data_IF_296477321381
#
_entry.id   IF_296477321381
#
_cell.length_a   1.000
_cell.length_b   1.000
_cell.length_c   1.000
_cell.angle_alpha   90.00
_cell.angle_beta   90.00
_cell.angle_gamma   90.00
#
_symmetry.space_group_name_H-M   'P 1'
#
loop_
_entity.id
_entity.type
_entity.pdbx_description
1 polymer ?
#
# COMPACT_ATOMS: atom_id res chain seq x y z
N UNK A 1 13.64 12.30 15.68
CA UNK A 1 12.58 12.84 15.09
C UNK A 1 11.54 11.86 14.89
N UNK A 2 10.59 11.58 15.71
CA UNK A 2 9.76 10.43 15.68
C UNK A 2 8.33 11.25 15.20
N UNK A 3 8.04 10.63 14.02
CA UNK A 3 6.66 11.38 13.55
C UNK A 3 5.63 9.99 14.13
N UNK A 4 4.82 10.53 14.31
CA UNK A 4 3.72 9.92 15.03
C UNK A 4 2.89 9.53 14.05
N UNK A 5 2.60 8.01 13.93
CA UNK A 5 1.44 7.53 13.12
C UNK A 5 0.50 7.74 13.70
N UNK A 6 -0.52 8.46 13.00
CA UNK A 6 -1.91 8.69 13.25
C UNK A 6 -2.81 7.31 12.69
N UNK A 7 -3.06 6.51 13.90
CA UNK A 7 -3.92 5.88 13.21
C UNK A 7 -5.40 6.18 13.37
N UNK A 8 -6.30 6.14 11.62
CA UNK A 8 -7.47 7.08 11.88
C UNK A 8 -8.33 6.15 11.91
N UNK A 9 -9.47 7.05 12.61
CA UNK A 9 -10.44 6.47 12.83
C UNK A 9 -11.26 5.15 12.15
N UNK A 10 -11.40 3.85 12.76
CA UNK A 10 -11.24 2.82 12.09
C UNK A 10 -10.10 1.74 11.87
N UNK A 11 -9.50 1.85 12.48
CA UNK A 11 -7.80 1.05 12.91
C UNK A 11 -7.55 0.88 11.32
N UNK A 12 -7.53 2.31 10.15
CA UNK A 12 -6.78 2.39 9.29
C UNK A 12 -5.88 2.86 9.74
N UNK A 13 -4.43 2.43 8.85
CA UNK A 13 -2.68 3.31 8.72
C UNK A 13 -2.76 4.34 7.58
N UNK A 14 -2.34 5.11 7.30
CA UNK A 14 -2.26 6.14 6.83
C UNK A 14 -0.51 5.64 6.72
N UNK A 15 -0.15 5.42 4.83
CA UNK A 15 1.44 5.11 4.67
C UNK A 15 1.61 6.71 4.10
N UNK A 16 2.97 7.20 4.04
CA UNK A 16 3.22 8.27 3.43
C UNK A 16 3.36 7.94 1.71
N UNK A 17 2.65 8.97 1.21
CA UNK A 17 3.17 8.87 -0.29
C UNK A 17 4.69 8.47 -1.25
N UNK A 18 5.07 8.88 -0.37
CA UNK A 18 6.84 9.49 -1.07
C UNK A 18 7.22 8.36 -1.09
N UNK A 19 6.91 7.19 0.33
CA UNK A 19 7.65 5.92 0.75
C UNK A 19 8.49 6.16 1.97
N UNK A 20 9.26 5.17 2.31
CA UNK A 20 9.81 5.00 3.68
C UNK A 20 11.35 5.88 3.09
N UNK A 21 11.82 6.71 4.06
CA UNK A 21 13.32 7.11 3.92
C UNK A 21 14.67 6.44 4.57
N UNK A 22 15.34 7.06 3.67
CA UNK A 22 16.56 6.33 4.05
C UNK A 22 17.23 4.95 3.71
N UNK A 23 18.44 4.55 3.78
CA UNK A 23 19.07 3.22 3.06
C UNK A 23 18.37 1.90 4.03
N UNK A 24 18.01 1.05 2.95
CA UNK A 24 17.24 0.01 3.28
C UNK A 24 18.02 -0.77 4.64
N UNK A 25 18.05 -1.58 5.07
CA UNK A 25 18.61 -2.57 6.54
C UNK A 25 19.60 -3.32 5.86
N UNK A 26 20.40 -3.58 6.31
CA UNK A 26 20.97 -4.94 6.02
C UNK A 26 20.77 -6.31 5.51
N UNK A 27 20.93 -6.42 4.32
CA UNK A 27 20.64 -8.06 4.23
C UNK A 27 20.89 -9.22 4.68
N UNK A 28 19.32 -9.47 5.02
CA UNK A 28 19.49 -10.44 6.35
C UNK A 28 19.42 -12.08 6.09
N UNK A 29 19.87 -12.63 4.52
CA UNK A 29 19.97 -13.67 4.38
C UNK A 29 21.25 -14.26 4.31
N UNK A 30 21.26 -15.03 3.51
CA UNK A 30 22.51 -15.30 2.79
C UNK A 30 23.17 -14.68 1.79
N UNK A 31 24.28 -14.82 1.08
CA UNK A 31 24.75 -14.39 0.18
C UNK A 31 23.57 -13.56 -1.27
N UNK A 32 23.45 -12.14 -0.86
CA UNK A 32 22.79 -11.92 -2.22
C UNK A 32 23.46 -11.92 -3.56
N UNK A 33 22.07 -11.87 -4.70
CA UNK A 33 22.09 -11.96 -6.21
C UNK A 33 22.12 -9.79 -6.45
N UNK A 34 22.95 -10.05 -7.49
CA UNK A 34 22.70 -8.44 -8.05
C UNK A 34 21.25 -7.96 -8.04
N UNK A 35 20.18 -8.94 -8.35
CA UNK A 35 18.82 -8.62 -9.18
C UNK A 35 18.14 -8.72 -7.34
N UNK A 36 18.86 -8.95 -6.61
CA UNK A 36 17.84 -9.44 -5.46
C UNK A 36 18.30 -7.72 -4.41
N UNK A 37 19.72 -7.69 -4.84
CA UNK A 37 20.01 -6.15 -3.89
C UNK A 37 18.79 -5.16 -5.08
N UNK A 38 18.97 -5.13 -6.04
CA UNK A 38 17.94 -3.85 -6.73
C UNK A 38 16.41 -3.92 -6.56
N UNK A 39 16.07 -5.21 -6.52
CA UNK A 39 14.57 -5.51 -5.72
C UNK A 39 14.23 -4.95 -4.13
N UNK A 40 15.26 -5.37 -3.67
CA UNK A 40 15.34 -5.11 -2.19
C UNK A 40 15.34 -2.93 -1.68
N UNK A 41 16.10 -2.73 -2.69
CA UNK A 41 16.26 -1.25 -2.66
C UNK A 41 14.60 -0.32 -2.90
N UNK A 42 14.22 -1.19 -3.61
CA UNK A 42 13.02 -0.84 -4.85
C UNK A 42 11.91 -1.07 -3.89
N UNK A 43 12.22 -2.49 -3.19
CA UNK A 43 11.01 -2.13 -1.84
C UNK A 43 11.14 -1.33 -0.58
N UNK A 44 12.45 -1.39 -0.62
CA UNK A 44 12.54 -0.67 0.80
C UNK A 44 12.12 0.98 0.63
N UNK A 45 12.13 1.21 -0.57
CA UNK A 45 11.57 2.74 -0.68
C UNK A 45 9.97 2.78 -0.98
N UNK A 46 9.50 1.83 -0.80
CA UNK A 46 7.82 2.05 -1.01
C UNK A 46 7.37 2.24 0.45
N UNK A 47 5.92 3.01 0.13
CA UNK A 47 5.02 3.43 1.80
C UNK A 47 5.18 2.26 2.61
N UNK A 48 4.75 1.30 2.16
CA UNK A 48 4.64 -0.41 3.47
C UNK A 48 5.91 -0.67 3.76
N UNK A 49 7.20 0.13 3.28
CA UNK A 49 8.44 -0.36 4.26
C UNK A 49 8.28 0.53 5.89
N UNK A 50 7.65 1.60 5.81
CA UNK A 50 7.47 2.01 7.49
C UNK A 50 7.01 1.36 7.91
N UNK A 51 5.60 0.46 7.77
CA UNK A 51 5.27 -0.72 8.59
C UNK A 51 6.25 -2.24 8.67
N UNK A 52 7.13 -2.96 7.49
CA UNK A 52 7.72 -3.69 7.70
C UNK A 52 9.22 -3.00 8.53
N UNK A 53 9.22 -2.07 8.77
CA UNK A 53 10.45 -1.84 9.60
C UNK A 53 9.97 -1.73 11.38
N UNK A 54 8.57 -1.16 11.55
CA UNK A 54 8.36 -1.11 12.46
C UNK A 54 7.75 -2.31 13.04
N UNK A 55 7.18 -3.23 12.21
CA UNK A 55 7.14 -4.89 13.07
C UNK A 55 8.27 -5.61 13.03
N UNK A 56 9.99 -5.12 12.30
CA UNK A 56 10.86 -5.82 11.94
C UNK A 56 10.90 -6.93 11.47
N UNK A 57 10.37 -6.87 10.16
CA UNK A 57 9.86 -7.61 8.86
C UNK A 57 10.66 -8.03 7.94
N UNK A 58 11.98 -7.03 7.96
CA UNK A 58 13.06 -7.34 7.20
C UNK A 58 13.44 -8.67 6.54
N UNK A 59 13.66 -10.42 7.41
CA UNK A 59 13.54 -11.57 7.10
C UNK A 59 12.46 -11.82 5.97
N UNK A 60 10.96 -11.33 6.51
CA UNK A 60 9.90 -11.58 5.03
C UNK A 60 10.22 -10.89 4.07
N UNK A 61 10.27 -9.65 4.14
CA UNK A 61 10.77 -9.44 2.75
C UNK A 61 11.80 -9.73 1.96
N UNK A 62 12.86 -9.95 2.79
CA UNK A 62 13.95 -10.84 2.14
C UNK A 62 13.87 -12.30 1.23
N UNK A 63 13.28 -12.75 2.46
CA UNK A 63 12.50 -14.13 1.45
C UNK A 63 11.52 -13.81 0.09
N UNK A 64 10.71 -12.94 0.68
CA UNK A 64 10.19 -12.31 -0.72
C UNK A 64 11.16 -11.75 -1.64
N UNK A 65 11.84 -11.03 -1.34
CA UNK A 65 12.88 -10.47 -3.22
C UNK A 65 13.69 -12.02 -3.38
N UNK A 66 14.02 -12.67 -2.75
CA UNK A 66 14.59 -14.26 -3.59
C UNK A 66 13.59 -14.58 -4.63
N UNK A 67 12.29 -14.69 -3.39
CA UNK A 67 11.22 -15.66 -4.00
C UNK A 67 11.11 -14.85 -5.71
N UNK A 68 10.55 -13.46 -5.49
CA UNK A 68 10.36 -12.43 -6.49
C UNK A 68 11.14 -12.63 -7.90
N UNK A 69 12.90 -12.75 -7.35
CA UNK A 69 14.05 -12.82 -8.66
C UNK A 69 13.90 -13.98 -8.50
N UNK A 70 13.57 -15.15 -8.08
CA UNK A 70 13.58 -17.02 -8.61
C UNK A 70 12.10 -16.94 -9.91
N UNK A 71 11.33 -15.93 -9.05
CA UNK A 71 10.09 -16.24 -10.19
C UNK A 71 9.83 -15.26 -11.37
N UNK A 72 10.67 -14.49 -11.34
CA UNK A 72 11.10 -13.56 -12.39
C UNK A 72 11.80 -14.23 -13.53
N UNK A 73 12.07 -15.09 -13.80
CA UNK A 73 13.18 -16.08 -14.46
C UNK A 73 11.96 -17.24 -15.85
N UNK A 74 12.85 -17.41 -16.37
CA UNK A 74 11.62 -17.38 -17.68
C UNK A 74 11.33 -18.86 -17.68
N UNK A 75 11.98 -20.00 -16.71
CA UNK A 75 11.94 -21.01 -16.46
C UNK A 75 12.02 -21.33 -15.02
N UNK A 76 10.94 -20.20 -14.51
CA UNK A 76 10.73 -20.48 -12.87
C UNK A 76 9.34 -21.32 -12.77
N UNK A 77 9.50 -22.10 -11.90
CA UNK A 77 8.89 -23.09 -11.45
C UNK A 77 7.32 -22.70 -10.95
N UNK A 78 6.21 -23.25 -11.27
CA UNK A 78 4.60 -22.81 -10.95
C UNK A 78 4.55 -22.32 -9.71
N UNK A 79 5.12 -23.21 -9.04
CA UNK A 79 4.41 -22.82 -7.43
C UNK A 79 5.57 -21.83 -6.83
N UNK A 80 6.59 -21.37 -6.97
CA UNK A 80 7.51 -20.34 -7.01
C UNK A 80 6.62 -19.08 -6.88
N UNK A 81 5.89 -18.90 -8.14
CA UNK A 81 4.85 -18.01 -8.43
C UNK A 81 4.03 -17.92 -8.06
N UNK A 82 3.75 -19.27 -6.76
CA UNK A 82 2.26 -18.81 -6.30
C UNK A 82 2.75 -18.44 -5.09
N UNK A 83 3.98 -18.54 -4.41
CA UNK A 83 4.43 -18.09 -3.35
C UNK A 83 4.20 -16.72 -3.29
N UNK A 84 4.73 -16.65 -4.46
CA UNK A 84 4.96 -14.51 -4.73
C UNK A 84 3.89 -14.45 -4.33
N UNK A 85 2.45 -14.69 -4.59
CA UNK A 85 1.07 -13.62 -4.64
C UNK A 85 0.87 -13.72 -2.97
N UNK A 86 1.21 -14.79 -1.94
CA UNK A 86 1.23 -15.18 -0.63
C UNK A 86 1.60 -14.33 -0.22
N UNK A 87 3.14 -13.92 -0.50
CA UNK A 87 3.83 -12.68 0.11
C UNK A 87 3.66 -11.18 -0.12
N UNK A 88 3.22 -10.70 -1.17
CA UNK A 88 2.02 -9.53 -1.71
C UNK A 88 0.83 -9.07 -1.04
N UNK A 89 0.55 -10.57 -0.60
CA UNK A 89 -0.98 -10.23 0.54
C UNK A 89 -0.39 -9.95 1.77
N UNK A 90 0.66 -10.67 2.20
CA UNK A 90 1.07 -10.44 3.47
C UNK A 90 1.60 -8.97 3.99
N UNK A 91 2.83 -8.99 2.69
CA UNK A 91 3.38 -7.61 2.82
C UNK A 91 2.15 -6.25 2.16
N UNK A 92 1.55 -6.55 2.22
CA UNK A 92 0.10 -5.70 1.50
C UNK A 92 0.76 -4.62 0.55
N UNK A 93 1.67 -5.60 -0.20
CA UNK A 93 1.82 -4.93 -1.77
C UNK A 93 0.69 -5.43 -2.92
N UNK A 94 -0.33 -5.87 -2.48
CA UNK A 94 -1.86 -6.45 -3.11
C UNK A 94 -2.78 -5.62 -3.00
N UNK A 95 -3.57 -5.34 -3.35
CA UNK A 95 -4.99 -4.44 -2.91
C UNK A 95 -5.42 -4.84 -2.26
N UNK A 96 -5.49 -6.29 -2.40
CA UNK A 96 -6.18 -6.98 -0.88
C UNK A 96 -5.65 -7.76 0.16
N UNK A 97 -4.32 -7.12 0.14
CA UNK A 97 -2.98 -7.14 1.48
C UNK A 97 -3.25 -5.56 2.26
N UNK A 98 -3.62 -5.12 1.15
CA UNK A 98 -3.05 -3.35 2.08
C UNK A 98 -4.85 -2.92 2.09
N UNK A 99 -5.84 -3.87 1.96
CA UNK A 99 -7.35 -3.78 2.28
C UNK A 99 -7.53 -5.09 3.63
N UNK A 100 -6.51 -5.85 4.04
CA UNK A 100 -6.48 -6.64 4.97
C UNK A 100 -5.86 -6.24 6.27
N UNK A 101 -4.91 -5.39 5.87
CA UNK A 101 -3.57 -4.77 6.73
C UNK A 101 -4.15 -3.32 7.39
N UNK A 102 -5.50 -3.33 6.60
CA UNK A 102 -5.88 -1.51 6.76
C UNK A 102 -4.96 -0.94 6.48
N UNK A 103 -4.71 -0.56 5.50
CA UNK A 103 -3.18 0.12 5.25
C UNK A 103 -3.97 0.92 4.14
N UNK A 104 -3.72 1.89 3.85
CA UNK A 104 -3.60 3.26 2.67
C UNK A 104 -2.80 3.88 2.82
N UNK A 105 -2.50 4.46 1.33
CA UNK A 105 -1.03 5.26 0.76
C UNK A 105 -2.07 6.53 1.09
N UNK A 106 -1.47 7.77 2.04
CA UNK A 106 -1.42 9.15 1.72
C UNK A 106 -1.93 9.84 0.27
N UNK A 107 -2.38 10.50 0.25
CA UNK A 107 -2.74 11.44 -1.39
C UNK A 107 -1.22 12.03 -1.41
N UNK A 108 -0.61 12.20 -2.71
CA UNK A 108 0.50 12.51 -2.73
C UNK A 108 0.09 14.16 -2.65
N UNK A 109 1.47 15.20 -2.13
CA UNK A 109 1.25 16.18 -1.88
C UNK A 109 1.73 16.70 -3.01
N UNK A 110 0.85 16.95 -3.90
CA UNK A 110 1.20 18.46 -4.87
C UNK A 110 2.21 18.80 -4.61
N UNK A 111 3.20 19.61 -4.05
CA UNK A 111 3.90 21.09 -4.25
C UNK A 111 2.92 21.60 -5.04
N UNK A 112 2.46 22.99 -4.55
CA UNK A 112 1.92 23.24 -5.66
C UNK A 112 2.64 24.21 -6.69
N UNK A 113 2.78 23.47 -7.80
CA UNK A 113 3.01 24.36 -8.85
C UNK A 113 3.03 25.55 -9.25
N UNK A 114 3.95 26.45 -9.10
CA UNK A 114 3.27 27.67 -9.54
C UNK A 114 2.75 28.11 -10.91
N UNK A 115 1.28 28.37 -10.93
CA UNK A 115 0.73 29.27 -12.24
C UNK A 115 -0.27 28.00 -12.90
N UNK A 116 -1.38 28.65 -12.21
CA UNK A 116 -1.89 28.31 -13.29
C UNK A 116 -3.85 28.31 -12.30
N UNK A 117 -4.92 29.14 -13.07
CA UNK A 117 -6.20 29.28 -12.63
C UNK A 117 -6.98 27.84 -12.26
N UNK A 118 -6.72 27.38 -11.42
CA UNK A 118 -7.61 26.03 -11.26
C UNK A 118 -9.13 26.18 -11.38
N UNK A 119 -10.17 25.90 -12.84
CA UNK A 119 -11.11 26.00 -12.51
C UNK A 119 -11.76 24.85 -11.95
N UNK A 120 -12.68 25.15 -10.90
CA UNK A 120 -14.38 25.10 -10.63
C UNK A 120 -13.85 23.38 -9.43
N UNK A 121 -14.01 23.74 -8.64
CA UNK A 121 -14.89 22.33 -7.22
C UNK A 121 -15.67 21.71 -8.22
N UNK A 122 -15.39 20.26 -8.21
CA UNK A 122 -16.39 18.92 -8.77
C UNK A 122 -17.77 19.31 -7.77
N UNK A 123 -18.81 19.09 -8.70
CA UNK A 123 -20.03 19.41 -7.35
C UNK A 123 -20.39 18.00 -6.93
N UNK A 124 -20.97 18.13 -5.76
CA UNK A 124 -21.46 16.93 -4.93
C UNK A 124 -22.32 16.19 -5.79
N UNK A 125 -21.89 14.91 -6.05
CA UNK A 125 -22.86 13.99 -6.92
C UNK A 125 -24.07 13.84 -5.71
N UNK A 126 -24.77 13.84 -6.52
CA UNK A 126 -26.47 13.59 -5.57
C UNK A 126 -26.75 12.44 -5.46
N UNK A 127 -26.79 11.88 -3.92
CA UNK A 127 -26.14 10.15 -3.36
C UNK A 127 -28.03 9.94 -3.60
N UNK A 128 -28.00 8.56 -3.48
CA UNK A 128 -29.12 7.12 -4.08
C UNK A 128 -29.99 7.51 -2.66
N UNK A 129 -30.05 8.62 -1.88
CA UNK A 129 -31.03 8.29 -0.86
C UNK A 129 -31.56 9.80 -1.30
N UNK A 130 -31.20 10.15 -1.75
CA UNK A 130 -31.53 11.81 -2.15
C UNK A 130 -32.94 11.61 -3.33
N UNK A 131 -33.09 10.31 -3.84
CA UNK A 131 -34.29 10.18 -5.01
C UNK A 131 -35.25 9.45 -3.91
N UNK A 132 -34.92 8.96 -3.13
CA UNK A 132 -36.08 8.12 -2.15
C UNK A 132 -37.32 9.40 -1.89
N UNK A 133 -38.22 9.57 -2.11
CA UNK A 133 -39.24 10.44 -1.55
C UNK A 133 -39.89 9.51 -0.72
N UNK A 134 -40.14 10.00 0.74
CA UNK A 134 -41.43 9.20 1.73
C UNK A 134 -42.65 9.89 1.09
N UNK A 135 -43.49 8.55 0.90
CA UNK A 135 -45.11 9.05 0.91
C UNK A 135 -45.56 8.77 2.56
N UNK A 136 -45.96 9.70 2.77
CA UNK A 136 -47.14 9.53 4.07
C UNK A 136 -47.97 8.60 3.99
N UNK A 137 -47.86 7.72 4.75
CA UNK A 137 -48.76 6.38 4.85
C UNK A 137 -50.24 7.28 5.78
N UNK A 138 -50.85 7.34 4.62
CA UNK A 138 -52.55 7.82 5.45
C UNK A 138 -52.85 6.23 5.86
N UNK A 139 -53.54 6.62 7.00
CA UNK A 139 -54.64 5.47 7.71
C UNK A 139 -55.67 5.31 7.60
N UNK A 140 -55.95 4.04 7.34
CA UNK A 140 -57.09 3.46 7.05
C UNK A 140 -58.71 4.48 7.73
N UNK A 141 -59.36 4.56 7.08
CA UNK A 141 -61.23 4.59 7.54
C UNK A 141 -61.78 3.94 6.19
#
# INVERSE_FOLDING_TARGET
MKSAQSMDKGGWRTLPAEGRAGEPPEWPLTAASDRELELWDDLWAKPQAVVWEDMDQALEVALFVRTLAEAERADARVDVKKMVRSYLDSLGLSVAGMNRNRWKIAPAVDEPAANGPVAGTPARRSSARDRLKVVPSGEGA
#
